data_IF_060531240031
#
_entry.id   IF_060531240031
#
_cell.length_a   1.000
_cell.length_b   1.000
_cell.length_c   1.000
_cell.angle_alpha   90.00
_cell.angle_beta   90.00
_cell.angle_gamma   90.00
#
_symmetry.space_group_name_H-M   'P 1'
#
loop_
_entity.id
_entity.type
_entity.pdbx_description
1 polymer ?
#
# COMPACT_ATOMS: atom_id res chain seq x y z
N UNK A 1 2.38 15.40 -21.28
CA UNK A 1 2.76 16.11 -22.23
C UNK A 1 2.78 17.47 -21.78
N UNK A 2 3.84 18.53 -21.77
CA UNK A 2 3.95 19.98 -22.13
C UNK A 2 4.50 20.36 -22.81
N UNK A 3 3.76 21.66 -23.15
CA UNK A 3 4.13 22.77 -23.95
C UNK A 3 5.06 23.53 -23.59
N UNK A 4 5.42 23.80 -22.82
CA UNK A 4 6.45 24.97 -22.45
C UNK A 4 7.99 24.02 -21.54
N UNK A 5 8.83 24.56 -21.77
CA UNK A 5 9.69 24.34 -20.82
C UNK A 5 10.01 24.89 -19.43
N UNK A 6 10.45 24.32 -18.71
CA UNK A 6 10.83 25.01 -16.87
C UNK A 6 12.32 24.59 -16.87
N UNK A 7 12.50 25.26 -15.72
CA UNK A 7 14.29 24.92 -15.26
C UNK A 7 14.07 24.92 -13.53
N UNK A 8 14.57 23.70 -13.27
CA UNK A 8 14.34 23.40 -11.56
C UNK A 8 15.50 23.71 -10.72
N UNK A 9 15.79 24.03 -9.90
CA UNK A 9 17.14 24.71 -9.07
C UNK A 9 16.65 24.13 -7.69
N UNK A 10 17.46 23.34 -6.77
CA UNK A 10 17.49 22.72 -5.59
C UNK A 10 18.06 23.91 -4.80
N UNK A 11 17.33 24.88 -4.09
CA UNK A 11 17.36 25.77 -3.26
C UNK A 11 18.09 25.80 -2.06
N UNK A 12 17.28 24.61 -0.98
CA UNK A 12 17.55 24.18 -0.05
C UNK A 12 17.38 22.59 0.40
N UNK A 13 17.91 22.05 1.40
CA UNK A 13 17.17 20.69 1.74
C UNK A 13 17.81 20.98 2.99
N UNK A 14 17.08 20.55 4.23
CA UNK A 14 16.71 20.06 5.42
C UNK A 14 16.39 19.17 6.08
N UNK A 15 17.61 18.49 6.59
CA UNK A 15 17.22 16.97 7.51
C UNK A 15 16.58 16.97 8.65
N UNK A 16 15.49 16.82 9.21
CA UNK A 16 15.47 16.79 10.76
C UNK A 16 14.56 15.30 11.08
N UNK A 17 15.70 15.07 11.85
CA UNK A 17 15.73 13.43 12.48
C UNK A 17 15.13 14.01 13.70
N UNK A 18 14.47 15.22 14.46
CA UNK A 18 13.51 14.99 15.25
C UNK A 18 12.31 14.91 14.91
N UNK A 19 11.90 15.78 14.00
CA UNK A 19 10.51 15.76 13.60
C UNK A 19 10.27 14.51 12.49
N UNK A 20 11.53 13.85 11.90
CA UNK A 20 11.88 12.42 11.06
C UNK A 20 11.22 13.11 9.76
N UNK A 21 11.62 13.84 9.14
CA UNK A 21 11.17 15.12 8.29
C UNK A 21 12.32 15.62 6.96
N UNK A 22 11.90 15.10 5.86
CA UNK A 22 12.89 15.97 5.00
C UNK A 22 12.18 16.78 4.35
N UNK A 23 12.96 18.09 4.14
CA UNK A 23 12.48 19.07 3.56
C UNK A 23 12.83 19.99 2.56
N UNK A 24 12.85 19.84 0.83
CA UNK A 24 12.98 20.63 0.33
C UNK A 24 12.93 21.58 -0.35
N UNK A 25 13.24 22.73 -0.90
CA UNK A 25 12.45 24.14 -1.51
C UNK A 25 13.64 24.28 -2.46
N UNK A 26 12.42 23.56 -3.68
CA UNK A 26 12.85 23.74 -5.40
C UNK A 26 12.19 25.70 -5.91
N UNK A 27 13.34 26.07 -6.41
CA UNK A 27 12.48 27.28 -7.71
C UNK A 27 12.28 26.55 -8.78
N UNK A 28 10.65 26.61 -9.32
CA UNK A 28 10.94 26.56 -10.50
C UNK A 28 10.51 27.41 -11.37
N UNK A 29 10.94 27.50 -12.54
CA UNK A 29 10.61 28.90 -13.75
C UNK A 29 10.87 28.27 -14.85
N UNK A 30 9.63 28.59 -15.44
CA UNK A 30 9.00 28.88 -16.73
C UNK A 30 9.92 29.21 -17.60
N UNK A 31 10.60 28.90 -18.87
CA UNK A 31 11.68 29.09 -19.56
C UNK A 31 11.00 29.02 -21.22
N UNK A 32 10.18 28.53 -21.10
CA UNK A 32 9.06 28.65 -22.72
C UNK A 32 8.26 29.71 -22.33
N UNK A 33 7.73 29.56 -23.52
CA UNK A 33 6.36 30.23 -24.35
C UNK A 33 5.08 30.57 -23.54
N UNK A 34 4.65 29.88 -23.22
CA UNK A 34 3.30 29.03 -22.86
C UNK A 34 2.97 28.85 -21.84
N UNK A 35 2.11 29.15 -20.82
CA UNK A 35 1.78 29.42 -19.46
C UNK A 35 1.41 27.43 -18.95
N UNK A 36 1.95 27.10 -17.70
CA UNK A 36 1.94 25.87 -17.67
C UNK A 36 2.78 25.50 -16.33
N UNK A 37 2.05 24.28 -15.65
CA UNK A 37 2.38 23.96 -14.41
C UNK A 37 3.77 22.90 -14.68
N UNK A 38 4.50 22.44 -13.68
CA UNK A 38 5.66 21.65 -13.83
C UNK A 38 5.88 20.77 -12.07
N UNK A 39 6.07 19.72 -12.58
CA UNK A 39 6.21 19.15 -11.26
C UNK A 39 7.59 18.55 -10.75
N UNK A 40 7.88 18.95 -9.40
CA UNK A 40 9.16 18.72 -8.55
C UNK A 40 9.01 17.38 -8.25
N UNK A 41 9.77 16.51 -8.44
CA UNK A 41 10.17 15.36 -7.51
C UNK A 41 11.68 15.02 -7.28
N UNK A 42 11.37 14.99 -5.96
CA UNK A 42 12.46 15.13 -4.99
C UNK A 42 12.63 12.86 -4.98
N UNK A 43 13.92 12.51 -5.20
CA UNK A 43 14.32 11.41 -4.87
C UNK A 43 15.98 12.00 -3.90
N UNK A 44 16.21 10.60 -3.19
CA UNK A 44 17.02 9.96 -2.81
C UNK A 44 17.60 8.76 -2.99
N UNK A 45 18.57 8.91 -2.93
CA UNK A 45 19.85 7.05 -3.43
C UNK A 45 20.53 7.22 -1.54
N UNK A 46 20.15 6.19 -1.25
CA UNK A 46 20.82 5.73 0.04
C UNK A 46 22.11 4.98 -0.01
N UNK A 47 22.61 5.16 1.11
CA UNK A 47 23.85 4.53 1.19
C UNK A 47 23.46 3.07 1.27
N UNK A 48 24.34 2.43 0.39
CA UNK A 48 24.18 0.77 0.25
C UNK A 48 25.71 -0.08 0.72
N UNK A 49 25.58 -0.74 1.93
CA UNK A 49 27.01 -0.84 2.60
C UNK A 49 26.80 -2.19 2.87
N UNK A 50 28.54 -2.45 3.14
CA UNK A 50 28.70 -3.97 3.84
C UNK A 50 27.65 -4.59 4.71
N UNK A 51 27.41 -3.85 5.50
CA UNK A 51 26.12 -4.36 6.27
C UNK A 51 25.11 -5.14 5.53
N UNK A 52 24.59 -3.76 4.45
CA UNK A 52 23.07 -4.51 3.52
C UNK A 52 23.62 -5.88 2.44
N UNK A 53 24.77 -5.80 2.34
CA UNK A 53 25.29 -6.87 1.69
C UNK A 53 25.44 -8.21 2.28
N UNK A 54 25.70 -8.01 3.21
CA UNK A 54 25.77 -9.21 4.84
C UNK A 54 24.38 -9.46 4.97
N UNK A 55 23.41 -8.76 5.17
CA UNK A 55 22.23 -8.74 5.45
C UNK A 55 20.54 -9.22 4.67
N UNK A 56 21.20 -9.19 3.50
CA UNK A 56 20.00 -9.32 2.47
C UNK A 56 19.20 -7.66 2.22
N UNK A 57 19.87 -7.19 2.59
CA UNK A 57 18.86 -5.59 2.76
C UNK A 57 19.13 -5.25 0.98
N UNK A 58 18.34 -5.34 0.24
CA UNK A 58 18.25 -4.54 -1.09
C UNK A 58 17.51 -3.11 -1.60
N UNK A 59 18.53 -1.90 -1.71
CA UNK A 59 18.18 -0.60 -2.34
C UNK A 59 18.03 -0.21 -3.47
N UNK A 60 17.27 0.43 -3.81
CA UNK A 60 17.33 1.23 -5.25
C UNK A 60 18.74 1.73 -5.24
N UNK A 61 18.83 2.32 -7.12
CA UNK A 61 20.45 3.04 -6.79
C UNK A 61 19.69 4.79 -6.66
N UNK A 62 18.13 5.05 -6.73
CA UNK A 62 17.93 6.08 -6.34
C UNK A 62 15.68 5.60 -6.17
N UNK A 63 15.32 6.24 -5.32
CA UNK A 63 13.73 6.49 -5.01
C UNK A 63 13.02 7.67 -5.07
N UNK A 64 11.91 7.69 -5.85
CA UNK A 64 11.09 8.86 -5.36
C UNK A 64 10.66 8.86 -4.11
N UNK A 65 10.87 9.93 -3.23
CA UNK A 65 10.99 10.69 -2.16
C UNK A 65 9.51 10.95 -2.18
N UNK A 66 9.06 11.96 -2.19
CA UNK A 66 7.67 12.97 -2.58
C UNK A 66 7.96 13.70 -3.53
N UNK A 67 6.79 14.46 -3.91
CA UNK A 67 6.92 15.54 -5.11
C UNK A 67 5.79 16.49 -4.48
N UNK A 68 6.04 17.55 -5.53
CA UNK A 68 5.03 19.03 -5.29
C UNK A 68 5.11 18.99 -6.67
N UNK A 69 3.80 20.16 -6.91
CA UNK A 69 3.44 21.16 -8.62
C UNK A 69 3.43 22.25 -8.34
N UNK A 70 3.83 22.74 -9.17
CA UNK A 70 3.70 24.38 -9.30
C UNK A 70 1.80 24.50 -9.83
N UNK A 71 1.87 25.74 -9.24
CA UNK A 71 0.47 26.33 -9.86
C UNK A 71 1.04 27.16 -11.30
N UNK A 72 -0.59 27.56 -11.84
CA UNK A 72 -0.28 27.86 -13.60
C UNK A 72 1.12 28.54 -13.35
N UNK A 73 2.39 28.76 -14.24
CA UNK A 73 3.23 29.51 -14.88
C UNK A 73 3.02 30.56 -16.09
N UNK A 74 2.70 31.55 -15.87
CA UNK A 74 3.22 32.54 -17.23
C UNK A 74 4.98 32.30 -17.52
N UNK A 75 4.88 32.58 -18.85
CA UNK A 75 6.26 32.28 -19.39
C UNK A 75 7.41 33.66 -18.70
N UNK A 76 8.46 33.17 -18.09
CA UNK A 76 9.08 33.72 -17.93
C UNK A 76 9.13 34.04 -16.02
N UNK A 77 7.71 33.94 -15.75
CA UNK A 77 7.30 33.59 -14.02
C UNK A 77 8.11 32.23 -13.51
N UNK A 78 7.90 32.28 -12.03
CA UNK A 78 8.92 31.69 -11.40
C UNK A 78 8.25 31.21 -10.29
N UNK A 79 8.05 30.50 -9.84
CA UNK A 79 7.43 29.70 -8.17
C UNK A 79 8.79 29.11 -7.14
N UNK A 80 8.55 28.79 -5.92
CA UNK A 80 9.19 28.11 -4.77
C UNK A 80 8.27 26.88 -4.61
N UNK A 81 8.59 25.53 -5.13
CA UNK A 81 7.92 24.45 -4.43
C UNK A 81 8.50 24.16 -3.02
N UNK A 82 7.61 23.91 -1.98
CA UNK A 82 8.25 23.38 -0.87
C UNK A 82 7.77 21.76 -0.55
N UNK A 83 8.50 20.91 -0.76
CA UNK A 83 8.08 19.44 -0.63
C UNK A 83 8.52 19.04 0.72
N UNK A 84 8.06 18.46 1.82
CA UNK A 84 8.01 18.04 2.74
C UNK A 84 7.76 16.35 2.75
N UNK A 85 8.79 15.87 3.19
CA UNK A 85 9.00 14.11 2.92
C UNK A 85 8.75 13.44 4.53
N UNK A 86 8.12 12.67 4.59
CA UNK A 86 8.56 11.53 6.09
C UNK A 86 9.86 10.69 5.72
N UNK A 87 10.42 10.85 6.42
CA UNK A 87 11.92 10.31 6.61
C UNK A 87 11.62 8.56 6.74
N UNK A 88 10.56 8.04 7.22
CA UNK A 88 10.40 6.77 7.30
C UNK A 88 10.23 6.50 5.59
N UNK A 89 10.06 7.12 4.80
CA UNK A 89 9.74 6.94 3.17
C UNK A 89 11.30 6.44 2.66
N UNK A 90 12.28 6.61 3.31
CA UNK A 90 13.70 6.68 3.00
C UNK A 90 14.55 5.47 4.06
N UNK A 91 13.59 4.97 4.85
CA UNK A 91 14.51 3.97 5.99
C UNK A 91 14.27 2.34 4.84
N UNK A 92 14.61 1.61 4.90
CA UNK A 92 15.29 0.56 4.64
C UNK A 92 14.99 -0.79 5.30
N UNK A 93 14.03 -1.71 4.72
CA UNK A 93 13.43 -2.97 5.90
C UNK A 93 14.67 -4.44 5.51
N UNK A 94 14.65 -4.51 6.87
CA UNK A 94 15.92 -5.75 7.30
C UNK A 94 14.89 -6.67 7.61
N UNK A 95 14.75 -7.43 7.19
CA UNK A 95 13.90 -8.60 7.99
C UNK A 95 14.55 -9.69 8.73
N UNK A 96 16.47 -9.48 9.15
CA UNK A 96 16.78 -10.11 9.84
C UNK A 96 17.37 -9.51 11.18
N UNK A 97 17.64 -8.40 10.97
CA UNK A 97 17.75 -7.24 12.38
C UNK A 97 16.62 -7.78 13.58
N UNK A 98 18.43 -7.66 14.57
CA UNK A 98 16.97 -7.42 16.16
C UNK A 98 17.06 -6.13 16.53
N UNK A 99 15.71 -5.95 16.28
CA UNK A 99 15.25 -4.78 16.63
C UNK A 99 14.96 -3.97 17.93
N UNK A 100 15.52 -2.62 18.55
CA UNK A 100 15.19 -2.06 19.53
C UNK A 100 14.16 -2.87 21.09
N UNK A 101 13.06 -3.37 20.42
CA UNK A 101 11.89 -3.72 20.56
C UNK A 101 11.74 -5.56 21.26
N UNK A 102 13.32 -5.92 20.58
CA UNK A 102 13.33 -7.72 21.02
C UNK A 102 12.48 -8.61 19.88
N UNK A 103 11.90 -7.43 18.38
CA UNK A 103 11.34 -8.76 17.83
C UNK A 103 12.23 -8.89 16.52
N UNK A 104 12.07 -9.37 15.51
CA UNK A 104 13.26 -9.74 14.55
C UNK A 104 12.03 -8.99 12.99
N UNK A 105 12.98 -8.02 12.67
CA UNK A 105 12.93 -6.93 11.09
C UNK A 105 12.68 -5.99 12.25
N UNK A 106 13.21 -4.86 11.39
CA UNK A 106 13.19 -3.71 11.45
C UNK A 106 13.29 -2.80 10.03
N UNK A 107 12.91 -1.44 9.75
CA UNK A 107 13.26 -0.35 9.45
C UNK A 107 14.54 0.63 9.95
N UNK A 108 15.28 0.87 8.92
CA UNK A 108 16.93 1.00 9.55
C UNK A 108 17.08 1.91 8.45
N UNK A 109 18.27 2.64 9.08
CA UNK A 109 18.19 4.08 8.52
C UNK A 109 20.35 3.82 8.57
N UNK A 110 20.65 3.53 7.31
CA UNK A 110 22.49 2.95 7.46
C UNK A 110 23.19 4.49 7.83
N UNK A 111 24.11 4.35 8.05
CA UNK A 111 25.58 5.05 8.66
C UNK A 111 26.53 5.70 7.10
N UNK A 112 26.44 6.77 6.77
CA UNK A 112 26.91 7.05 5.14
C UNK A 112 25.66 8.25 4.59
N UNK A 113 26.69 8.69 3.30
CA UNK A 113 26.03 9.48 2.63
C UNK A 113 24.63 9.54 1.86
N UNK A 114 23.43 10.02 2.26
CA UNK A 114 22.74 9.93 1.57
C UNK A 114 22.31 11.39 0.82
N UNK A 115 22.29 11.20 -0.80
CA UNK A 115 21.68 11.86 -1.74
C UNK A 115 20.56 12.26 -2.25
N UNK A 116 20.00 13.20 -1.95
CA UNK A 116 18.93 14.06 -1.99
C UNK A 116 18.97 14.87 -3.56
N UNK A 117 17.82 14.71 -4.47
CA UNK A 117 18.24 15.33 -6.19
C UNK A 117 16.61 15.39 -6.47
N UNK A 118 16.78 16.24 -7.24
CA UNK A 118 15.89 16.67 -8.44
C UNK A 118 16.10 16.26 -9.63
N UNK A 119 14.62 15.68 -9.92
CA UNK A 119 14.49 15.50 -11.87
C UNK A 119 13.50 14.92 -12.39
N UNK A 120 13.20 14.76 -13.41
CA UNK A 120 11.98 14.35 -14.14
C UNK A 120 12.00 13.00 -14.56
N UNK A 121 12.80 12.03 -13.86
CA UNK A 121 12.66 10.81 -13.55
C UNK A 121 13.70 10.22 -13.05
N UNK A 122 13.66 8.43 -12.66
CA UNK A 122 14.49 8.26 -11.76
C UNK A 122 16.37 7.79 -12.63
N UNK A 123 16.16 8.17 -13.90
CA UNK A 123 17.21 7.88 -14.64
C UNK A 123 18.16 9.45 -14.41
N UNK A 124 17.40 10.49 -14.74
CA UNK A 124 17.82 11.66 -14.14
C UNK A 124 18.60 11.73 -13.30
N UNK A 125 17.82 11.64 -11.94
CA UNK A 125 17.97 11.48 -10.58
C UNK A 125 19.06 10.58 -10.30
N UNK A 126 19.11 9.47 -10.89
CA UNK A 126 20.82 8.77 -10.60
C UNK A 126 21.65 9.32 -11.25
N UNK A 127 21.59 9.80 -12.31
CA UNK A 127 22.85 10.50 -13.23
C UNK A 127 23.33 12.00 -12.41
N UNK A 128 22.34 12.91 -11.46
CA UNK A 128 22.57 13.93 -11.07
C UNK A 128 23.63 13.47 -9.86
N UNK A 129 23.07 12.38 -9.04
CA UNK A 129 23.62 12.09 -8.14
C UNK A 129 25.08 11.38 -8.12
N UNK A 130 25.46 10.56 -9.48
CA UNK A 130 26.32 10.20 -9.85
C UNK A 130 27.54 11.51 -10.51
N UNK A 131 26.91 12.47 -10.84
CA UNK A 131 27.68 14.20 -11.52
C UNK A 131 27.96 14.52 -10.21
N UNK A 132 27.57 14.58 -8.81
CA UNK A 132 27.81 15.26 -7.73
C UNK A 132 28.73 14.00 -7.01
N UNK A 133 28.81 12.75 -7.19
CA UNK A 133 29.91 12.25 -7.06
C UNK A 133 31.44 11.94 -7.67
N UNK A 134 30.87 13.26 -8.74
CA UNK A 134 32.33 13.29 -9.37
C UNK A 134 32.78 12.11 -10.64
N UNK A 135 31.34 11.30 -11.10
CA UNK A 135 31.67 10.44 -12.51
C UNK A 135 30.78 11.33 -13.52
N UNK A 136 31.53 10.93 -14.43
CA UNK A 136 31.58 11.34 -16.16
C UNK A 136 29.94 10.63 -16.60
N UNK A 137 28.70 11.91 -16.24
CA UNK A 137 27.63 11.15 -16.78
C UNK A 137 26.84 12.50 -17.10
N UNK A 138 25.96 12.06 -18.01
CA UNK A 138 24.86 13.23 -18.17
C UNK A 138 24.06 13.33 -17.52
N UNK A 139 24.42 13.74 -16.49
CA UNK A 139 23.68 14.61 -15.28
C UNK A 139 24.45 15.87 -14.82
N UNK A 140 23.90 16.99 -13.64
CA UNK A 140 23.82 17.99 -12.91
C UNK A 140 23.89 17.98 -11.57
N UNK A 141 25.39 18.28 -10.92
CA UNK A 141 25.71 18.11 -9.99
C UNK A 141 25.55 19.25 -9.12
N UNK A 142 25.03 20.01 -9.58
CA UNK A 142 24.33 21.04 -8.94
C UNK A 142 22.33 21.06 -8.17
N UNK A 143 22.27 19.80 -9.23
CA UNK A 143 20.74 19.37 -8.25
C UNK A 143 20.82 18.46 -7.49
N UNK A 144 21.81 18.24 -6.80
CA UNK A 144 21.82 17.06 -5.85
C UNK A 144 22.96 17.42 -4.51
N UNK A 145 22.14 17.23 -3.10
CA UNK A 145 22.52 18.04 -1.90
C UNK A 145 22.77 16.35 -1.67
N UNK A 146 23.78 16.44 -0.91
CA UNK A 146 24.51 15.09 0.18
C UNK A 146 23.76 15.90 1.55
N UNK A 147 23.35 14.82 2.44
CA UNK A 147 23.53 14.70 4.28
C UNK A 147 23.84 13.36 4.32
N UNK A 148 24.86 13.26 5.59
CA UNK A 148 25.39 12.33 6.18
C UNK A 148 24.44 11.51 7.68
N UNK A 149 24.54 10.91 7.86
CA UNK A 149 23.99 10.23 9.21
C UNK A 149 24.88 9.44 9.70
N UNK A 150 25.83 9.97 10.88
CA UNK A 150 26.97 9.60 12.19
C UNK A 150 27.18 7.78 11.85
N UNK A 151 25.96 7.54 12.37
CA UNK A 151 25.85 6.08 13.29
C UNK A 151 24.85 5.30 12.64
N UNK A 152 24.53 3.74 12.73
CA UNK A 152 23.44 3.08 11.93
C UNK A 152 22.65 3.41 13.09
N UNK A 153 21.42 3.17 12.59
CA UNK A 153 19.92 3.53 13.51
C UNK A 153 19.20 2.52 12.75
N UNK A 154 18.55 1.51 14.23
CA UNK A 154 17.56 0.47 13.89
C UNK A 154 16.41 0.68 14.86
N UNK A 155 16.43 2.01 15.55
CA UNK A 155 15.84 2.20 16.98
C UNK A 155 14.55 3.11 16.30
N UNK A 156 14.49 4.24 15.56
CA UNK A 156 13.45 5.28 14.95
C UNK A 156 12.51 4.90 14.64
N UNK A 157 12.82 3.74 14.03
CA UNK A 157 11.74 2.81 13.03
C UNK A 157 11.16 1.36 13.75
N UNK A 158 12.09 1.64 14.91
CA UNK A 158 11.38 -0.24 15.22
C UNK A 158 9.90 -0.35 15.86
N UNK A 159 9.02 1.00 16.13
CA UNK A 159 7.87 0.63 16.29
C UNK A 159 6.57 1.49 15.25
N UNK A 160 6.02 1.67 15.17
CA UNK A 160 5.22 2.24 14.34
C UNK A 160 4.66 3.88 14.98
N UNK A 161 4.30 4.70 14.15
CA UNK A 161 3.50 5.90 15.16
C UNK A 161 2.80 5.15 16.25
N UNK A 162 2.31 4.29 16.10
CA UNK A 162 1.07 4.05 17.60
C UNK A 162 1.59 3.31 18.59
N UNK A 163 3.01 3.23 18.78
CA UNK A 163 3.70 2.37 19.54
C UNK A 163 3.96 0.68 19.22
N UNK A 164 3.54 0.64 18.31
CA UNK A 164 3.29 -1.09 17.86
C UNK A 164 5.07 -1.83 17.58
N UNK A 165 4.67 -2.59 17.80
CA UNK A 165 6.47 -3.02 17.32
C UNK A 165 6.46 -3.86 15.46
N UNK A 166 7.26 -3.39 15.44
CA UNK A 166 7.44 -3.83 14.27
C UNK A 166 8.77 -4.79 13.73
N UNK A 167 7.62 -6.02 13.07
CA UNK A 167 8.05 -7.67 13.13
C UNK A 167 8.26 -8.32 11.61
N UNK A 168 9.08 -8.95 11.29
CA UNK A 168 8.78 -9.92 10.38
C UNK A 168 7.51 -10.79 10.56
N UNK A 169 6.43 -10.67 9.86
CA UNK A 169 5.17 -11.44 10.46
C UNK A 169 5.05 -11.73 9.13
N UNK A 170 6.57 -12.11 7.80
CA UNK A 170 6.54 -12.82 6.86
C UNK A 170 6.88 -13.81 6.71
N UNK A 171 8.08 -14.52 7.36
CA UNK A 171 9.17 -15.15 7.72
C UNK A 171 9.27 -16.32 7.18
N UNK A 172 8.34 -17.13 7.26
CA UNK A 172 7.69 -17.89 7.10
C UNK A 172 6.95 -18.43 5.63
N UNK A 173 6.45 -17.04 4.93
CA UNK A 173 6.03 -16.99 3.43
C UNK A 173 7.12 -17.27 2.32
N UNK A 174 8.37 -17.17 2.72
CA UNK A 174 9.90 -16.92 2.55
C UNK A 174 9.99 -18.91 1.64
N UNK A 175 10.53 -19.25 0.35
CA UNK A 175 10.45 -20.72 0.08
C UNK A 175 11.37 -21.08 0.70
N UNK A 176 12.82 -19.87 1.09
CA UNK A 176 14.22 -20.95 1.82
C UNK A 176 14.02 -20.93 3.05
N UNK A 177 12.95 -20.53 3.70
CA UNK A 177 12.39 -21.19 5.33
C UNK A 177 12.20 -22.51 4.95
N UNK A 178 11.58 -23.14 3.56
CA UNK A 178 11.27 -24.87 4.07
C UNK A 178 12.18 -25.85 2.78
N UNK A 179 12.25 -24.82 2.14
CA UNK A 179 13.58 -25.67 1.12
C UNK A 179 14.66 -24.68 0.86
N UNK A 180 15.62 -24.45 1.71
CA UNK A 180 17.08 -23.94 1.82
C UNK A 180 17.86 -24.05 0.47
N UNK A 181 17.56 -22.59 0.09
CA UNK A 181 18.87 -22.11 -1.13
C UNK A 181 17.97 -22.57 -2.55
N UNK A 182 16.83 -22.38 -2.36
CA UNK A 182 15.95 -22.54 -3.58
C UNK A 182 15.52 -21.39 -4.29
N UNK A 183 15.66 -20.41 -3.51
CA UNK A 183 15.27 -18.98 -4.46
C UNK A 183 17.09 -18.31 -4.25
N UNK A 184 17.07 -18.14 -5.01
CA UNK A 184 18.81 -17.11 -5.10
C UNK A 184 18.01 -15.53 -5.42
N UNK A 185 18.07 -14.69 -4.81
CA UNK A 185 17.17 -13.26 -4.64
C UNK A 185 18.22 -12.26 -5.25
N UNK A 186 17.58 -11.41 -6.47
CA UNK A 186 18.51 -10.55 -7.09
C UNK A 186 19.00 -9.70 -6.16
N UNK A 187 20.33 -9.28 -6.36
CA UNK A 187 20.97 -8.11 -5.23
C UNK A 187 22.00 -7.62 -6.62
N UNK A 188 22.08 -5.94 -6.37
CA UNK A 188 22.84 -4.99 -7.21
C UNK A 188 24.00 -5.50 -6.41
N UNK A 189 24.38 -6.06 -6.26
CA UNK A 189 26.17 -6.17 -5.39
C UNK A 189 26.49 -7.61 -6.50
N UNK A 190 25.65 -8.57 -6.56
CA UNK A 190 26.20 -9.45 -7.85
C UNK A 190 24.79 -9.74 -8.87
N UNK A 191 24.59 -8.63 -9.59
CA UNK A 191 23.60 -9.10 -10.47
C UNK A 191 23.71 -10.01 -11.25
N UNK A 192 24.57 -10.62 -12.10
CA UNK A 192 25.32 -11.41 -13.02
C UNK A 192 25.30 -12.90 -12.22
N UNK A 193 25.57 -13.24 -10.73
CA UNK A 193 25.17 -14.18 -10.14
C UNK A 193 24.12 -14.20 -9.65
N UNK A 194 23.06 -13.95 -9.16
CA UNK A 194 21.76 -14.00 -8.84
C UNK A 194 20.92 -13.74 -9.72
N UNK A 195 20.93 -13.39 -11.30
CA UNK A 195 20.28 -13.26 -12.24
C UNK A 195 19.63 -14.72 -12.98
N UNK A 196 19.03 -14.95 -12.68
CA UNK A 196 18.29 -16.51 -13.10
C UNK A 196 18.28 -16.53 -14.38
N UNK A 197 18.98 -17.74 -14.68
CA UNK A 197 19.32 -18.14 -15.95
C UNK A 197 18.87 -19.14 -16.62
N UNK A 198 17.73 -20.44 -15.59
CA UNK A 198 17.49 -21.29 -15.79
C UNK A 198 16.30 -21.37 -14.98
N UNK A 199 15.25 -22.16 -14.98
CA UNK A 199 14.77 -22.92 -14.05
C UNK A 199 14.94 -23.76 -13.40
N UNK A 200 14.12 -23.21 -12.15
CA UNK A 200 14.36 -24.75 -11.03
C UNK A 200 13.11 -25.58 -10.95
N UNK A 201 13.35 -27.27 -10.94
CA UNK A 201 11.97 -27.88 -10.72
C UNK A 201 11.88 -28.08 -9.22
N UNK A 202 11.31 -27.84 -8.39
CA UNK A 202 11.10 -27.94 -7.36
C UNK A 202 9.99 -29.06 -7.16
N UNK A 203 10.71 -29.60 -5.71
CA UNK A 203 9.89 -30.94 -5.38
C UNK A 203 9.49 -30.82 -3.78
N UNK A 204 8.52 -30.73 -3.58
CA UNK A 204 7.51 -30.84 -2.23
C UNK A 204 8.35 -32.08 -0.95
N UNK A 205 9.05 -31.43 0.05
CA UNK A 205 9.31 -32.32 0.69
C UNK A 205 8.36 -32.56 1.51
N UNK A 206 8.56 -34.32 2.29
CA UNK A 206 7.50 -34.78 3.30
C UNK A 206 6.52 -34.13 4.18
N UNK A 207 7.46 -33.22 4.98
CA UNK A 207 7.10 -31.73 5.59
C UNK A 207 6.00 -31.30 5.05
N UNK A 208 6.57 -30.63 3.94
CA UNK A 208 5.63 -30.02 2.98
C UNK A 208 4.37 -30.13 2.24
N UNK A 209 4.24 -31.65 2.23
CA UNK A 209 3.63 -32.47 2.32
C UNK A 209 2.63 -32.41 3.22
N UNK A 210 2.87 -33.35 4.07
CA UNK A 210 2.49 -33.53 5.37
C UNK A 210 1.49 -32.61 5.86
N UNK A 211 2.24 -31.31 6.12
CA UNK A 211 1.57 -29.83 6.20
C UNK A 211 0.10 -29.83 5.17
N UNK A 212 0.33 -29.93 4.03
CA UNK A 212 -0.89 -29.69 2.91
C UNK A 212 -1.45 -30.72 3.01
N UNK A 213 -1.32 -32.40 3.45
CA UNK A 213 -2.24 -33.09 3.65
C UNK A 213 -2.63 -32.87 5.39
N UNK A 214 -2.30 -32.35 6.36
CA UNK A 214 -3.11 -32.42 7.32
C UNK A 214 -3.41 -30.54 7.35
N UNK A 215 -3.81 -29.64 6.35
CA UNK A 215 -4.21 -28.25 6.69
C UNK A 215 -6.02 -28.89 5.72
N UNK A 216 -5.94 -29.60 5.02
CA UNK A 216 -7.31 -30.64 5.35
C UNK A 216 -8.41 -30.24 6.36
N UNK A 217 -8.66 -29.27 6.30
CA UNK A 217 -9.70 -29.01 7.48
C UNK A 217 -10.59 -30.16 7.92
N UNK A 218 -10.56 -31.15 8.79
CA UNK A 218 -11.04 -32.18 9.06
C UNK A 218 -11.71 -31.29 9.86
N UNK A 219 -12.89 -31.76 9.27
CA UNK A 219 -14.09 -31.07 10.40
C UNK A 219 -13.94 -32.25 11.51
N UNK A 220 -13.66 -31.74 12.71
CA UNK A 220 -13.34 -32.70 13.63
C UNK A 220 -14.82 -33.20 14.32
N UNK A 221 -14.83 -34.77 13.51
CA UNK A 221 -15.92 -35.29 13.75
C UNK A 221 -16.27 -35.73 15.19
N UNK A 222 -15.33 -35.65 15.76
CA UNK A 222 -15.21 -35.96 17.14
C UNK A 222 -15.60 -34.72 18.12
N UNK A 223 -15.27 -33.44 17.53
CA UNK A 223 -15.64 -32.29 18.13
C UNK A 223 -16.86 -32.64 19.05
N UNK A 224 -17.16 -32.28 20.28
CA UNK A 224 -18.43 -31.95 20.36
C UNK A 224 -19.40 -31.15 20.54
N UNK A 225 -20.41 -30.98 19.43
CA UNK A 225 -21.06 -30.08 19.08
C UNK A 225 -21.79 -29.36 20.22
N UNK A 226 -22.16 -29.79 21.61
CA UNK A 226 -22.60 -29.69 22.94
C UNK A 226 -21.62 -28.42 23.36
N UNK A 227 -20.55 -28.16 23.06
CA UNK A 227 -19.83 -26.89 23.74
C UNK A 227 -19.84 -26.11 22.75
N UNK A 228 -20.92 -25.70 21.48
CA UNK A 228 -21.20 -24.80 20.68
C UNK A 228 -22.81 -24.24 20.95
N UNK A 229 -22.43 -23.02 21.33
CA UNK A 229 -23.67 -22.49 22.00
C UNK A 229 -24.89 -21.48 20.43
N UNK A 230 -25.95 -22.22 20.33
CA UNK A 230 -26.52 -21.09 19.05
C UNK A 230 -27.78 -20.54 19.56
N UNK A 231 -28.10 -19.45 19.27
CA UNK A 231 -29.42 -19.03 19.58
C UNK A 231 -29.71 -18.04 20.55
N UNK A 232 -28.44 -18.23 21.56
CA UNK A 232 -28.51 -17.57 23.32
C UNK A 232 -29.20 -16.05 22.82
N UNK A 233 -30.13 -15.26 23.96
CA UNK A 233 -30.40 -13.95 24.22
C UNK A 233 -29.38 -13.85 25.08
N UNK A 234 -28.31 -13.19 24.83
CA UNK A 234 -27.72 -12.19 25.94
C UNK A 234 -27.75 -10.57 25.40
N UNK A 235 -28.70 -10.52 24.52
CA UNK A 235 -29.05 -8.87 24.20
C UNK A 235 -28.08 -8.22 23.65
N UNK A 236 -27.35 -8.72 22.69
CA UNK A 236 -26.05 -7.90 22.13
C UNK A 236 -26.45 -7.56 21.12
N UNK A 237 -25.82 -6.45 20.81
CA UNK A 237 -25.61 -5.76 18.98
C UNK A 237 -23.86 -5.60 18.68
N UNK A 238 -24.08 -5.78 17.49
CA UNK A 238 -22.99 -5.71 17.18
C UNK A 238 -22.08 -4.20 17.19
N UNK A 239 -22.97 -3.24 17.34
CA UNK A 239 -23.00 -1.92 17.43
C UNK A 239 -22.13 -1.82 19.25
N UNK A 240 -22.80 -2.74 20.27
CA UNK A 240 -22.29 -3.12 21.28
C UNK A 240 -20.47 -3.29 21.35
N UNK A 241 -20.16 -3.58 20.74
CA UNK A 241 -19.02 -4.10 20.43
C UNK A 241 -18.10 -2.94 19.63
N UNK A 242 -18.37 -1.74 18.94
CA UNK A 242 -18.00 -0.62 18.61
C UNK A 242 -16.55 -0.28 19.24
N UNK A 243 -15.30 -0.48 18.95
CA UNK A 243 -14.10 -0.02 19.64
C UNK A 243 -13.81 -0.46 20.56
N UNK A 244 -14.52 -1.91 20.68
CA UNK A 244 -13.74 -3.36 20.93
C UNK A 244 -12.54 -3.90 20.26
N UNK A 245 -11.56 -3.83 20.80
CA UNK A 245 -10.27 -4.36 19.89
C UNK A 245 -9.65 -5.45 20.65
N UNK A 246 -9.50 -5.60 21.42
CA UNK A 246 -9.53 -7.03 22.54
C UNK A 246 -10.17 -8.22 22.24
N UNK A 247 -9.61 -9.29 21.02
CA UNK A 247 -10.51 -10.27 20.66
C UNK A 247 -10.36 -11.32 21.98
N UNK A 248 -10.03 -11.14 22.65
CA UNK A 248 -10.60 -11.96 24.27
C UNK A 248 -11.61 -11.58 24.57
N UNK A 249 -11.66 -10.38 24.89
CA UNK A 249 -13.16 -9.73 25.65
C UNK A 249 -14.23 -10.55 25.51
N UNK A 250 -14.82 -11.28 26.91
CA UNK A 250 -16.02 -12.16 26.81
C UNK A 250 -17.43 -12.27 25.81
N UNK A 251 -17.73 -10.40 25.55
CA UNK A 251 -18.57 -10.32 24.76
C UNK A 251 -18.36 -10.45 23.72
N UNK A 252 -17.43 -10.75 22.60
CA UNK A 252 -17.35 -11.33 21.45
C UNK A 252 -17.56 -12.92 21.40
N UNK A 253 -17.91 -13.63 22.73
CA UNK A 253 -17.90 -14.50 22.37
C UNK A 253 -19.89 -14.52 22.50
N UNK A 254 -20.01 -13.92 23.78
CA UNK A 254 -21.69 -14.21 23.91
C UNK A 254 -22.08 -13.24 22.80
N UNK A 255 -21.54 -12.78 22.35
CA UNK A 255 -22.21 -12.21 20.65
C UNK A 255 -22.34 -13.22 19.32
N UNK A 256 -21.47 -13.98 19.84
CA UNK A 256 -21.24 -15.07 18.61
C UNK A 256 -22.30 -16.08 19.04
N UNK A 257 -22.39 -16.52 20.43
CA UNK A 257 -23.62 -17.78 20.90
C UNK A 257 -24.85 -17.12 20.85
N UNK A 258 -24.81 -15.96 20.46
CA UNK A 258 -26.70 -15.45 19.55
C UNK A 258 -26.84 -15.81 18.24
N UNK A 259 -25.74 -16.22 17.63
CA UNK A 259 -25.86 -16.68 16.01
C UNK A 259 -26.84 -18.01 15.97
N UNK A 260 -27.81 -17.94 14.72
CA UNK A 260 -28.39 -19.13 14.89
C UNK A 260 -27.56 -19.93 13.89
N UNK A 261 -27.30 -21.57 13.87
CA UNK A 261 -27.09 -21.71 12.93
C UNK A 261 -26.99 -21.93 11.45
N UNK A 262 -28.19 -21.15 11.52
CA UNK A 262 -29.17 -21.13 9.81
C UNK A 262 -28.22 -19.95 9.48
N UNK A 263 -28.28 -19.03 10.34
CA UNK A 263 -27.31 -17.26 9.96
C UNK A 263 -25.92 -17.69 9.41
N UNK A 264 -25.45 -18.51 10.69
CA UNK A 264 -24.23 -18.98 10.24
C UNK A 264 -23.98 -19.90 8.94
N UNK A 265 -24.62 -20.59 8.42
CA UNK A 265 -24.31 -21.33 7.66
C UNK A 265 -24.71 -20.12 6.08
N UNK A 266 -25.95 -19.17 6.56
CA UNK A 266 -26.06 -18.24 4.94
C UNK A 266 -24.47 -17.19 5.13
N UNK A 267 -23.87 -16.84 6.20
CA UNK A 267 -22.99 -16.13 6.12
C UNK A 267 -21.58 -17.21 5.34
N UNK A 268 -21.67 -17.96 5.75
CA UNK A 268 -20.64 -18.71 5.02
C UNK A 268 -20.93 -19.35 3.84
N UNK A 269 -21.67 -19.61 2.99
CA UNK A 269 -22.86 -20.15 2.05
C UNK A 269 -22.86 -18.75 1.06
N UNK A 270 -23.46 -17.72 1.32
CA UNK A 270 -23.92 -16.85 0.45
C UNK A 270 -23.28 -15.34 0.65
N UNK A 271 -21.66 -15.52 0.92
CA UNK A 271 -21.30 -14.20 0.93
C UNK A 271 -20.97 -13.67 -0.46
N UNK A 272 -19.65 -14.12 -1.01
CA UNK A 272 -19.56 -13.53 -2.06
C UNK A 272 -18.79 -12.05 -2.15
N UNK A 273 -19.30 -11.28 -2.97
CA UNK A 273 -19.06 -9.56 -2.64
C UNK A 273 -20.20 -9.26 -1.62
N UNK A 274 -20.76 -10.05 -0.93
CA UNK A 274 -21.53 -9.51 -0.21
C UNK A 274 -21.85 -10.11 1.16
N UNK A 275 -21.99 -9.68 2.54
CA UNK A 275 -22.35 -9.91 3.25
C UNK A 275 -23.92 -10.08 3.66
N UNK A 276 -24.70 -11.16 4.06
CA UNK A 276 -26.26 -10.80 4.29
C UNK A 276 -26.29 -10.78 5.66
N UNK A 277 -27.23 -10.01 5.77
CA UNK A 277 -27.60 -9.73 7.38
C UNK A 277 -27.76 -10.91 7.94
N UNK A 278 -27.42 -10.06 9.62
CA UNK A 278 -27.82 -10.93 10.93
C UNK A 278 -28.37 -10.35 11.94
N UNK A 279 -29.79 -11.21 11.90
CA UNK A 279 -30.90 -10.69 12.26
C UNK A 279 -30.47 -10.77 14.44
N UNK A 280 -30.08 -12.08 14.52
CA UNK A 280 -29.63 -12.11 16.00
C UNK A 280 -28.91 -11.19 16.85
N UNK A 281 -27.76 -10.63 15.67
CA UNK A 281 -26.84 -9.16 16.27
C UNK A 281 -27.04 -8.33 15.75
N UNK A 282 -27.65 -8.16 15.09
CA UNK A 282 -28.44 -6.54 14.27
C UNK A 282 -27.48 -6.18 13.59
N UNK A 283 -26.46 -7.23 12.68
CA UNK A 283 -25.15 -7.25 11.72
C UNK A 283 -26.25 -6.53 10.16
N UNK A 284 -25.51 -5.29 9.77
CA UNK A 284 -26.38 -4.94 8.23
C UNK A 284 -26.13 -6.24 7.17
N UNK A 285 -26.58 -6.03 6.22
CA UNK A 285 -26.11 -6.61 4.72
C UNK A 285 -25.24 -5.33 4.59
N UNK A 286 -23.76 -5.86 3.88
CA UNK A 286 -22.85 -5.27 3.14
C UNK A 286 -22.96 -5.72 2.00
N UNK A 287 -22.48 -4.70 0.84
CA UNK A 287 -22.03 -4.52 -0.54
C UNK A 287 -20.75 -4.18 -0.26
N UNK A 288 -20.21 -5.23 -1.17
CA UNK A 288 -18.39 -4.86 -1.50
C UNK A 288 -18.26 -4.74 -3.05
N UNK A 289 -17.73 -3.84 -3.64
CA UNK A 289 -17.66 -3.46 -5.37
C UNK A 289 -16.50 -2.85 -5.04
N UNK A 290 -15.92 -3.27 -6.95
CA UNK A 290 -14.52 -2.62 -7.58
C UNK A 290 -14.90 -1.34 -7.74
N UNK A 291 -14.24 -0.55 -7.91
CA UNK A 291 -14.09 0.46 -9.15
C UNK A 291 -12.84 1.98 -9.17
N UNK A 292 -11.81 1.04 -9.52
CA UNK A 292 -10.69 2.23 -10.03
C UNK A 292 -11.24 3.14 -11.11
N UNK A 293 -11.59 2.71 -11.83
CA UNK A 293 -12.60 3.80 -12.93
C UNK A 293 -13.83 4.75 -12.77
N UNK A 294 -13.88 4.46 -11.06
CA UNK A 294 -15.39 5.07 -10.92
C UNK A 294 -16.45 3.18 -10.88
N UNK A 295 -17.40 3.05 -9.76
CA UNK A 295 -17.96 2.01 -9.42
C UNK A 295 -18.36 1.35 -10.32
N UNK A 296 -17.52 0.58 -10.76
CA UNK A 296 -18.20 -0.97 -11.26
C UNK A 296 -18.73 -2.36 -10.83
N UNK A 297 -20.24 -1.80 -11.18
CA UNK A 297 -21.08 -2.73 -10.17
C UNK A 297 -21.45 -4.23 -10.69
N UNK A 298 -20.18 -4.93 -10.46
CA UNK A 298 -20.22 -6.39 -10.83
C UNK A 298 -22.45 -6.75 -10.12
N UNK A 299 -22.50 -6.52 -8.66
CA UNK A 299 -23.98 -6.64 -8.08
C UNK A 299 -24.92 -5.67 -9.01
N UNK A 300 -24.52 -4.46 -8.52
CA UNK A 300 -25.27 -3.31 -8.88
C UNK A 300 -25.50 -2.45 -10.79
N UNK A 301 -24.68 -3.06 -11.51
CA UNK A 301 -25.02 -3.08 -12.92
C UNK A 301 -25.20 -3.86 -13.82
N UNK A 302 -24.18 -5.16 -13.52
CA UNK A 302 -24.75 -6.48 -14.78
C UNK A 302 -25.76 -7.52 -14.64
N UNK A 303 -26.42 -7.21 -13.55
CA UNK A 303 -27.45 -7.78 -12.19
C UNK A 303 -28.82 -6.99 -12.96
N UNK A 304 -28.53 -5.68 -13.29
CA UNK A 304 -29.93 -5.35 -13.81
C UNK A 304 -30.21 -5.88 -15.30
N UNK A 305 -31.01 -7.29 -14.96
CA UNK A 305 -30.80 -8.38 -15.67
C UNK A 305 -32.21 -7.92 -16.54
N UNK A 306 -32.05 -7.86 -17.68
CA UNK A 306 -33.29 -7.60 -18.69
C UNK A 306 -34.08 -9.36 -18.47
N UNK A 307 -33.53 -9.69 -17.85
CA UNK A 307 -34.52 -11.42 -17.97
C UNK A 307 -35.30 -11.02 -16.73
N UNK A 308 -36.22 -10.44 -16.51
CA UNK A 308 -37.68 -10.68 -15.75
C UNK A 308 -38.23 -12.05 -14.96
N UNK A 309 -37.25 -12.74 -15.49
CA UNK A 309 -37.49 -14.05 -14.39
C UNK A 309 -37.09 -14.67 -13.78
N UNK A 310 -35.79 -14.05 -13.23
CA UNK A 310 -34.34 -13.92 -12.32
C UNK A 310 -34.83 -13.90 -10.98
N UNK A 311 -34.80 -15.57 -10.59
CA UNK A 311 -35.24 -15.50 -8.81
C UNK A 311 -34.03 -15.11 -8.04
N UNK A 312 -33.09 -14.35 -8.33
CA UNK A 312 -32.06 -13.80 -7.47
C UNK A 312 -32.44 -12.59 -6.78
N UNK A 313 -32.52 -12.71 -5.58
CA UNK A 313 -33.04 -11.18 -4.71
C UNK A 313 -32.09 -10.52 -5.16
N UNK A 314 -31.15 -10.43 -5.66
CA UNK A 314 -30.20 -9.42 -5.65
C UNK A 314 -29.91 -8.75 -7.01
N UNK A 315 -31.19 -9.31 -8.27
CA UNK A 315 -31.45 -8.64 -9.31
C UNK A 315 -31.93 -7.69 -8.99
N UNK A 316 -31.83 -6.62 -9.68
CA UNK A 316 -31.92 -5.31 -9.86
C UNK A 316 -33.18 -4.66 -11.34
N UNK A 317 -33.69 -4.58 -11.02
CA UNK A 317 -34.82 -4.27 -12.12
C UNK A 317 -34.11 -2.88 -13.40
N UNK A 318 -33.41 -3.52 -14.10
CA UNK A 318 -32.88 -2.58 -14.82
C UNK A 318 -33.65 -1.43 -15.81
N UNK A 319 -35.15 -1.60 -15.40
CA UNK A 319 -36.20 -0.52 -15.63
C UNK A 319 -36.53 -0.05 -14.96
N UNK A 320 -36.16 0.27 -13.42
CA UNK A 320 -36.43 0.65 -12.33
C UNK A 320 -36.10 1.88 -11.92
N UNK A 321 -35.99 3.19 -12.73
CA UNK A 321 -34.93 4.28 -12.58
C UNK A 321 -34.43 4.87 -11.22
N UNK A 322 -35.07 4.05 -10.20
CA UNK A 322 -34.89 4.47 -8.88
C UNK A 322 -33.48 3.66 -8.69
N UNK A 323 -33.25 2.60 -9.63
CA UNK A 323 -32.59 1.17 -9.20
C UNK A 323 -31.57 1.00 -9.93
N UNK A 324 -31.88 1.81 -10.84
CA UNK A 324 -30.32 1.90 -12.23
C UNK A 324 -29.22 2.85 -11.72
N UNK A 325 -28.30 2.35 -10.92
CA UNK A 325 -27.65 3.38 -10.67
C UNK A 325 -26.34 3.89 -11.85
N UNK A 326 -26.31 4.85 -12.12
CA UNK A 326 -25.58 5.17 -13.50
C UNK A 326 -24.13 5.81 -12.95
N UNK A 327 -23.16 5.21 -13.01
CA UNK A 327 -22.04 5.87 -12.29
C UNK A 327 -21.04 6.78 -13.73
N UNK A 328 -20.37 7.77 -13.70
CA UNK A 328 -19.55 8.18 -14.53
C UNK A 328 -18.34 6.93 -14.21
N UNK A 329 -17.95 7.34 -15.91
CA UNK A 329 -16.32 6.65 -16.49
C UNK A 329 -15.51 7.48 -16.01
N UNK A 330 -14.29 7.04 -14.75
CA UNK A 330 -13.24 7.91 -14.94
C UNK A 330 -12.30 7.16 -15.39
N UNK A 331 -10.67 8.18 -15.08
CA UNK A 331 -9.64 7.43 -15.56
C UNK A 331 -9.19 6.58 -14.63
N UNK A 332 -8.63 5.79 -14.45
CA UNK A 332 -7.84 5.00 -13.39
C UNK A 332 -6.63 5.20 -12.84
N UNK A 333 -6.49 4.70 -11.72
CA UNK A 333 -5.41 5.10 -10.79
C UNK A 333 -4.22 5.47 -11.38
N UNK A 334 -3.86 4.43 -12.10
CA UNK A 334 -2.41 5.35 -12.99
C UNK A 334 -2.37 6.26 -13.74
N UNK A 335 -3.67 6.60 -14.33
CA UNK A 335 -4.07 7.71 -14.90
C UNK A 335 -3.98 8.99 -14.21
N UNK A 336 -4.31 8.52 -13.09
CA UNK A 336 -4.39 10.02 -11.89
C UNK A 336 -3.23 10.42 -11.13
N UNK A 337 -2.45 9.09 -11.15
CA UNK A 337 -0.93 8.87 -10.75
C UNK A 337 -0.04 9.77 -11.74
N UNK A 338 0.17 9.36 -12.45
CA UNK A 338 0.75 9.89 -13.90
C UNK A 338 0.48 11.59 -14.22
N UNK A 339 -0.75 12.29 -13.40
CA UNK A 339 -0.48 13.72 -13.06
C UNK A 339 0.28 14.33 -12.32
N UNK A 340 0.98 13.63 -11.51
CA UNK A 340 1.80 13.90 -10.13
C UNK A 340 0.63 15.31 -9.19
N UNK A 341 -0.76 15.27 -9.05
CA UNK A 341 -1.43 16.13 -8.86
C UNK A 341 -2.56 15.76 -7.66
N UNK A 342 -2.08 16.46 -6.23
CA UNK A 342 -2.47 15.59 -4.85
C UNK A 342 -4.20 16.15 -4.93
N UNK A 343 -4.31 17.48 -5.18
CA UNK A 343 -5.24 17.51 -5.64
C UNK A 343 -6.83 17.35 -6.38
N UNK A 344 -6.20 16.59 -7.49
CA UNK A 344 -6.84 16.16 -8.35
C UNK A 344 -7.32 14.23 -7.49
N UNK A 345 -6.36 13.62 -7.29
CA UNK A 345 -6.29 12.64 -6.58
C UNK A 345 -7.24 13.09 -5.72
N UNK A 346 -7.81 13.66 -4.53
CA UNK A 346 -7.75 14.07 -3.70
C UNK A 346 -9.64 14.10 -3.71
N UNK A 347 -9.95 14.84 -5.07
CA UNK A 347 -11.25 15.32 -5.91
C UNK A 347 -11.98 13.93 -6.29
N UNK A 348 -11.09 12.79 -6.87
CA UNK A 348 -10.97 11.22 -7.33
C UNK A 348 -12.25 11.04 -5.95
N UNK A 349 -11.28 10.55 -5.12
CA UNK A 349 -11.71 9.96 -4.01
C UNK A 349 -12.91 10.29 -3.36
N UNK A 350 -12.73 12.26 -3.35
CA UNK A 350 -14.16 12.59 -2.95
C UNK A 350 -15.22 11.44 -3.82
N UNK A 351 -15.39 11.86 -5.23
CA UNK A 351 -16.33 11.56 -6.26
C UNK A 351 -16.58 10.24 -6.06
N UNK A 352 -15.65 8.77 -5.57
CA UNK A 352 -15.78 7.28 -5.28
C UNK A 352 -16.39 7.97 -3.83
N UNK A 353 -16.00 8.37 -2.84
CA UNK A 353 -16.74 8.24 -1.54
C UNK A 353 -18.30 8.53 -1.38
N UNK A 354 -18.43 9.39 -2.51
CA UNK A 354 -19.92 10.16 -2.94
C UNK A 354 -20.89 8.87 -3.60
N UNK A 355 -20.10 8.54 -4.49
CA UNK A 355 -20.99 7.24 -5.20
C UNK A 355 -20.91 6.13 -4.35
N UNK A 356 -20.06 5.44 -3.41
CA UNK A 356 -20.55 4.77 -2.34
C UNK A 356 -21.56 5.22 -1.61
N UNK A 357 -21.86 6.53 -0.89
CA UNK A 357 -22.75 6.56 -0.30
C UNK A 357 -24.15 6.73 -0.88
N UNK A 358 -24.07 7.35 -2.31
CA UNK A 358 -25.12 7.22 -3.41
C UNK A 358 -25.77 5.47 -3.33
N UNK A 359 -24.72 4.50 -3.35
CA UNK A 359 -24.51 3.21 -3.73
C UNK A 359 -25.33 2.28 -2.95
N UNK A 360 -25.28 3.06 -1.17
CA UNK A 360 -25.13 1.92 -0.57
C UNK A 360 -23.80 0.92 -0.26
N UNK A 361 -23.21 1.26 -0.63
CA UNK A 361 -21.35 0.46 -1.07
C UNK A 361 -21.00 0.59 0.22
N UNK A 362 -20.62 -0.42 0.97
CA UNK A 362 -20.26 -0.59 2.17
C UNK A 362 -18.72 -0.25 2.29
N UNK A 363 -18.00 -1.32 1.15
CA UNK A 363 -16.60 -1.62 1.22
C UNK A 363 -16.85 -1.50 -0.52
N UNK A 364 -15.15 -0.64 -0.48
CA UNK A 364 -14.98 -0.25 -2.15
C UNK A 364 -13.64 -0.90 -2.35
N UNK A 365 -13.46 -1.42 -3.46
CA UNK A 365 -12.20 -2.14 -3.79
C UNK A 365 -11.26 -1.10 -4.57
N UNK A 366 -10.01 -0.24 -4.35
CA UNK A 366 -9.89 0.51 -5.42
C UNK A 366 -8.36 0.65 -4.73
#
# INVERSE_FOLDING_TARGET
LSYTTFEQTLDNLNVDLENETVTANVTVKNTGSVAGKDVVQLYVSLPYTDYDKEHGVEKAATQLLDYGKTAELAPGASETVTITADMQNMASWDSTADNAVGTKGCYILDAGDYWFTIGNGAHEAVNNVLAAEGQSVDGSADKAKSWTLDSFDDTTFATTKNGTAVENQLADMDINSWLPGTATYLTRSDWEGTFPKTYKNLTATDEMLDILDNDIYEINANGDPSTVTFGADNGLTLADLKGVTDLDDERWSLLMDQLTLEEGMIRLGLGGTSTKAIESIMSPETIQNDGPNGIYSYPLGQYANTDKTSTDPCAVDANDPNLAYKFGTMANETVIAQTFNKDLANEYGKICGNYSLWSNLTIFWG
#
